data_IF_059559019203
#
_entry.id   IF_059559019203
#
_cell.length_a   1.000
_cell.length_b   1.000
_cell.length_c   1.000
_cell.angle_alpha   90.00
_cell.angle_beta   90.00
_cell.angle_gamma   90.00
#
_symmetry.space_group_name_H-M   'P 1'
#
loop_
_entity.id
_entity.type
_entity.pdbx_description
1 polymer ?
#
# COMPACT_ATOMS: atom_id res chain seq x y z
N UNK A 1 21.18 -21.06 45.53
CA UNK A 1 20.41 -20.27 46.25
C UNK A 1 20.35 -18.79 46.33
N UNK A 2 20.10 -17.62 45.94
CA UNK A 2 18.87 -18.08 44.51
C UNK A 2 18.85 -16.37 43.66
N UNK A 3 20.19 -16.38 43.10
CA UNK A 3 19.94 -15.47 42.13
C UNK A 3 18.78 -15.53 41.06
N UNK A 4 17.98 -16.13 41.31
CA UNK A 4 16.72 -16.91 40.36
C UNK A 4 15.50 -15.74 41.07
N UNK A 5 15.61 -15.47 42.81
CA UNK A 5 14.12 -14.98 43.59
C UNK A 5 14.56 -13.39 43.47
N UNK A 6 15.57 -12.92 42.94
CA UNK A 6 16.03 -11.51 42.65
C UNK A 6 15.24 -11.35 41.01
N UNK A 7 15.95 -12.06 40.77
CA UNK A 7 15.25 -11.72 39.21
C UNK A 7 13.58 -11.18 38.88
N UNK A 8 12.97 -12.02 39.87
CA UNK A 8 11.42 -12.19 39.41
C UNK A 8 11.35 -11.12 40.05
N UNK A 9 11.92 -10.49 41.32
CA UNK A 9 10.90 -9.05 42.15
C UNK A 9 11.40 -7.89 40.83
N UNK A 10 12.64 -7.97 40.12
CA UNK A 10 12.50 -6.76 39.27
C UNK A 10 11.55 -7.26 37.89
N UNK A 11 11.55 -8.17 37.50
CA UNK A 11 10.41 -8.62 36.17
C UNK A 11 8.95 -8.48 36.65
N UNK A 12 8.73 -8.18 37.71
CA UNK A 12 7.45 -7.76 38.15
C UNK A 12 7.11 -6.39 37.99
N UNK A 13 7.68 -5.10 38.07
CA UNK A 13 7.65 -3.99 38.02
C UNK A 13 7.38 -3.24 36.17
N UNK A 14 8.32 -3.85 35.23
CA UNK A 14 9.02 -3.41 34.10
C UNK A 14 7.46 -4.20 33.43
N UNK A 15 6.86 -5.35 33.85
CA UNK A 15 5.52 -5.60 33.02
C UNK A 15 4.59 -4.85 32.18
N UNK A 16 4.39 -3.49 33.37
CA UNK A 16 3.34 -2.58 33.57
C UNK A 16 3.70 -1.28 31.93
N UNK A 17 5.06 -1.60 31.77
CA UNK A 17 5.64 -0.21 31.67
C UNK A 17 6.24 0.02 29.77
N UNK A 18 6.25 -1.16 29.52
CA UNK A 18 6.71 -2.01 28.24
C UNK A 18 5.37 -2.58 27.07
N UNK A 19 4.53 -2.01 27.72
CA UNK A 19 2.91 -2.15 26.89
C UNK A 19 2.45 -0.95 25.98
N UNK A 20 3.40 0.04 26.36
CA UNK A 20 3.08 1.41 25.62
C UNK A 20 4.51 1.52 24.60
N UNK A 21 5.10 1.04 24.04
CA UNK A 21 5.91 0.86 22.82
C UNK A 21 5.24 -0.12 22.10
N UNK A 22 4.24 0.36 21.46
CA UNK A 22 3.33 -0.42 19.90
C UNK A 22 4.46 -1.38 19.26
N UNK A 23 5.25 -2.53 19.63
CA UNK A 23 5.51 -3.29 18.76
C UNK A 23 4.49 -2.86 17.37
N UNK A 24 5.11 -2.35 16.47
CA UNK A 24 4.83 -2.06 15.04
C UNK A 24 5.21 -3.51 14.46
N UNK A 25 4.28 -4.64 14.92
CA UNK A 25 4.30 -6.07 14.04
C UNK A 25 3.90 -5.06 12.51
N UNK A 26 4.47 -5.23 11.84
CA UNK A 26 3.99 -4.47 10.16
C UNK A 26 3.93 -5.87 9.72
N UNK A 27 2.41 -6.20 9.81
CA UNK A 27 1.68 -6.77 8.85
C UNK A 27 2.12 -8.42 8.60
N UNK A 28 1.20 -9.19 9.53
CA UNK A 28 0.67 -10.47 8.65
C UNK A 28 0.95 -10.33 7.51
N UNK A 29 1.61 -10.48 6.34
CA UNK A 29 1.12 -10.89 4.99
C UNK A 29 0.81 -12.41 4.79
N UNK A 30 0.17 -12.67 5.03
CA UNK A 30 -1.28 -13.77 4.41
C UNK A 30 -1.74 -13.22 2.74
N UNK A 31 -0.32 -13.21 2.36
CA UNK A 31 -0.75 -12.29 0.71
C UNK A 31 -1.94 -13.74 0.30
N UNK A 32 -3.36 -13.24 0.02
CA UNK A 32 -3.83 -13.68 -0.63
C UNK A 32 -3.63 -14.26 -2.24
N UNK A 33 -3.89 -15.14 -2.74
CA UNK A 33 -3.16 -15.45 -3.95
C UNK A 33 -3.79 -14.15 -5.30
N UNK A 34 -5.09 -14.01 -4.82
CA UNK A 34 -5.94 -12.98 -5.33
C UNK A 34 -5.23 -11.35 -5.56
N UNK A 35 -4.74 -10.93 -4.26
CA UNK A 35 -3.98 -9.57 -3.90
C UNK A 35 -2.86 -9.17 -4.83
N UNK A 36 -2.17 -10.69 -5.18
CA UNK A 36 -1.02 -10.22 -5.83
C UNK A 36 -1.28 -9.73 -6.97
N UNK A 37 -2.22 -10.40 -7.85
CA UNK A 37 -2.59 -9.08 -9.51
C UNK A 37 -3.28 -8.03 -8.77
N UNK A 38 -3.88 -7.70 -7.76
CA UNK A 38 -4.26 -6.87 -7.71
C UNK A 38 -2.99 -5.95 -7.30
N UNK A 39 -2.08 -6.19 -6.47
CA UNK A 39 -1.18 -5.39 -5.93
C UNK A 39 -0.59 -5.00 -7.51
N UNK A 40 -0.53 -5.75 -8.25
CA UNK A 40 0.58 -5.57 -9.34
C UNK A 40 0.03 -4.49 -10.10
N UNK A 41 -0.93 -4.62 -10.74
CA UNK A 41 -2.33 -3.89 -11.07
C UNK A 41 -2.38 -2.14 -10.40
N UNK A 42 -2.28 -2.12 -8.95
CA UNK A 42 -2.26 -0.74 -8.54
C UNK A 42 -0.69 -0.42 -8.79
N UNK A 43 -0.01 -1.13 -8.65
CA UNK A 43 1.91 -0.82 -8.81
C UNK A 43 1.91 -0.16 -10.07
N UNK A 44 1.22 -0.49 -11.23
CA UNK A 44 1.42 0.08 -12.38
C UNK A 44 0.25 0.93 -12.97
N UNK A 45 -0.72 1.24 -12.18
CA UNK A 45 -1.71 2.24 -12.32
C UNK A 45 -0.47 3.46 -11.80
N UNK A 46 -0.17 3.36 -10.39
CA UNK A 46 0.65 4.36 -9.51
C UNK A 46 1.47 4.97 -10.72
N UNK A 47 2.27 3.92 -10.81
CA UNK A 47 3.31 4.53 -11.84
C UNK A 47 3.10 5.27 -12.99
N UNK A 48 2.13 4.82 -13.40
CA UNK A 48 1.51 5.89 -14.55
C UNK A 48 0.59 7.34 -14.32
N UNK A 49 0.09 7.30 -12.83
CA UNK A 49 -0.34 8.39 -12.53
C UNK A 49 1.12 8.97 -12.26
N UNK A 50 1.68 8.93 -11.42
CA UNK A 50 3.15 9.64 -11.15
C UNK A 50 3.94 10.10 -12.59
N UNK A 51 3.73 9.29 -13.18
CA UNK A 51 4.66 9.71 -14.79
C UNK A 51 3.47 10.97 -15.35
N UNK A 52 2.49 11.11 -14.83
CA UNK A 52 1.14 11.95 -15.83
C UNK A 52 1.30 13.42 -15.08
N UNK A 53 1.39 13.17 -13.52
CA UNK A 53 1.61 14.52 -12.94
C UNK A 53 2.62 14.60 -12.77
N UNK A 54 3.99 14.02 -13.33
CA UNK A 54 5.38 15.23 -13.18
C UNK A 54 5.24 15.76 -14.47
N UNK A 55 4.49 15.00 -15.59
CA UNK A 55 4.44 15.63 -17.04
C UNK A 55 3.06 16.48 -17.02
N UNK A 56 2.72 17.23 -15.73
CA UNK A 56 1.73 18.34 -15.46
C UNK A 56 0.45 18.14 -16.30
N UNK A 57 0.17 16.93 -16.56
CA UNK A 57 -1.35 16.55 -17.22
C UNK A 57 -2.54 16.89 -15.98
N UNK A 58 -3.71 17.78 -16.47
CA UNK A 58 -4.90 18.20 -16.27
C UNK A 58 -5.09 16.11 -15.03
N UNK A 59 -5.31 16.77 -13.86
CA UNK A 59 -5.72 15.38 -12.91
C UNK A 59 -7.15 15.08 -13.27
N UNK A 60 -7.79 15.43 -13.84
CA UNK A 60 -9.31 15.47 -14.30
C UNK A 60 -8.72 14.17 -16.04
N UNK A 61 -7.81 14.57 -16.90
CA UNK A 61 -7.61 14.07 -18.04
C UNK A 61 -6.30 12.74 -17.69
N UNK A 62 -5.98 12.46 -16.07
CA UNK A 62 -5.40 11.48 -15.83
C UNK A 62 -5.96 10.15 -15.63
N UNK A 63 -6.58 9.95 -15.17
CA UNK A 63 -7.39 8.82 -15.00
C UNK A 63 -8.09 8.25 -16.70
N UNK A 64 -8.54 9.05 -17.13
CA UNK A 64 -8.74 8.84 -18.15
C UNK A 64 -7.55 8.25 -19.30
N UNK A 65 -6.64 8.94 -19.21
CA UNK A 65 -5.06 8.16 -19.93
C UNK A 65 -4.81 6.88 -19.18
N UNK A 66 -4.66 6.83 -18.17
CA UNK A 66 -3.83 5.49 -17.20
C UNK A 66 -5.30 4.34 -17.40
N UNK A 67 -6.48 4.67 -17.74
CA UNK A 67 -7.32 3.81 -18.04
C UNK A 67 -6.91 2.99 -19.40
N UNK A 68 -6.72 4.00 -20.38
CA UNK A 68 -6.53 3.47 -21.70
C UNK A 68 -4.67 3.31 -21.76
N UNK A 69 -4.14 3.40 -20.88
CA UNK A 69 -2.40 2.54 -20.54
C UNK A 69 -2.84 0.98 -20.15
N UNK A 70 -3.89 0.95 -19.65
CA UNK A 70 -4.33 -0.71 -19.10
C UNK A 70 -4.62 -1.53 -20.37
N UNK A 71 -4.75 -1.42 -21.51
CA UNK A 71 -4.01 -1.89 -22.92
C UNK A 71 -2.64 -2.58 -22.93
N UNK A 72 -1.86 -1.96 -22.03
CA UNK A 72 -0.56 -2.94 -22.43
C UNK A 72 -0.37 -3.93 -21.08
N UNK A 73 -1.89 -4.60 -20.45
CA UNK A 73 -1.74 -5.69 -19.95
C UNK A 73 -2.66 -7.05 -20.43
N UNK A 74 -3.02 -6.48 -21.89
CA UNK A 74 -3.51 -7.10 -22.75
C UNK A 74 -2.83 -8.86 -22.34
N UNK A 75 -1.80 -8.76 -22.61
CA UNK A 75 -0.74 -10.02 -22.73
C UNK A 75 -0.94 -11.19 -21.40
N UNK A 76 -1.87 -10.45 -20.16
CA UNK A 76 -1.87 -11.10 -19.10
C UNK A 76 -3.28 -11.27 -18.74
N UNK A 77 -4.56 -10.89 -19.69
CA UNK A 77 -5.53 -10.61 -19.13
C UNK A 77 -6.30 -9.39 -18.46
N UNK A 78 -5.77 -8.65 -18.19
CA UNK A 78 -6.03 -7.97 -16.69
C UNK A 78 -6.59 -7.00 -17.25
N UNK A 79 -6.65 -6.40 -18.73
CA UNK A 79 -7.54 -4.96 -19.00
C UNK A 79 -8.60 -4.64 -18.00
N UNK A 80 -9.85 -5.16 -18.08
CA UNK A 80 -10.85 -4.83 -17.24
C UNK A 80 -10.99 -5.10 -15.76
N UNK A 81 -9.83 -5.53 -15.09
CA UNK A 81 -9.67 -5.25 -13.62
C UNK A 81 -8.82 -3.86 -13.55
N UNK A 82 -7.66 -3.61 -14.49
CA UNK A 82 -7.25 -2.40 -14.47
C UNK A 82 -7.83 -1.21 -14.90
N UNK A 83 -9.03 -1.09 -15.76
CA UNK A 83 -10.14 -0.19 -15.88
C UNK A 83 -10.94 -0.02 -14.78
N UNK A 84 -11.08 -1.43 -13.95
CA UNK A 84 -12.11 -0.94 -13.07
C UNK A 84 -11.00 -0.65 -11.63
N UNK A 85 -10.65 -0.96 -11.39
CA UNK A 85 -9.61 -0.55 -10.57
C UNK A 85 -9.27 0.54 -11.07
N UNK A 86 -8.45 1.55 -11.82
CA UNK A 86 -8.16 2.80 -12.24
C UNK A 86 -9.51 4.27 -11.89
N UNK A 87 -10.81 3.03 -12.10
CA UNK A 87 -11.58 4.11 -11.68
C UNK A 87 -12.33 3.75 -10.70
N UNK A 88 -11.93 3.14 -9.61
CA UNK A 88 -12.26 3.27 -8.18
C UNK A 88 -11.36 3.72 -7.49
N UNK A 89 -10.01 4.17 -7.97
CA UNK A 89 -9.16 4.45 -7.17
C UNK A 89 -8.15 5.35 -7.72
N UNK A 90 -7.96 5.44 -8.91
CA UNK A 90 -7.20 6.16 -9.32
C UNK A 90 -7.55 8.17 -8.97
N UNK A 91 -8.13 8.19 -8.51
CA UNK A 91 -8.92 9.94 -7.93
C UNK A 91 -8.22 9.76 -6.43
N UNK A 92 -8.30 8.47 -5.75
CA UNK A 92 -7.66 8.44 -4.37
C UNK A 92 -5.86 8.33 -4.22
N UNK A 93 -5.62 7.72 -5.21
CA UNK A 93 -3.84 7.36 -5.66
C UNK A 93 -3.30 8.82 -5.97
N UNK A 94 -4.13 9.55 -6.69
CA UNK A 94 -3.82 10.76 -7.16
C UNK A 94 -3.97 11.46 -5.94
N UNK A 95 -4.70 11.96 -5.32
CA UNK A 95 -4.93 13.01 -4.02
C UNK A 95 -3.33 12.28 -3.01
N UNK A 96 -3.25 10.82 -2.97
CA UNK A 96 -2.17 10.49 -2.15
C UNK A 96 -0.60 10.58 -2.26
N UNK A 97 -0.73 10.40 -3.73
CA UNK A 97 1.13 11.46 -4.49
C UNK A 97 0.82 12.79 -4.27
N UNK A 98 -0.21 13.64 -4.84
CA UNK A 98 -0.30 15.25 -4.50
C UNK A 98 0.20 15.31 -2.87
N UNK A 99 -0.59 14.72 -2.15
CA UNK A 99 -0.34 14.63 -0.92
C UNK A 99 1.53 14.43 -0.33
N UNK A 100 2.13 14.40 -0.64
CA UNK A 100 3.32 13.27 -0.71
C UNK A 100 3.72 11.94 -0.56
N UNK A 101 2.44 11.27 -0.76
CA UNK A 101 3.27 10.08 -0.37
C UNK A 101 3.80 9.61 -1.32
N UNK A 102 4.89 8.21 -1.08
CA UNK A 102 5.71 7.62 -1.86
C UNK A 102 4.55 6.92 -2.91
N UNK A 103 5.29 6.28 -4.22
CA UNK A 103 4.43 5.21 -4.84
C UNK A 103 4.06 4.50 -4.02
N UNK A 104 4.93 3.50 -3.59
CA UNK A 104 5.23 2.05 -2.90
C UNK A 104 4.63 2.14 -1.68
N UNK A 105 4.02 3.54 -1.22
CA UNK A 105 2.71 3.37 -0.39
C UNK A 105 1.51 3.05 -0.91
N UNK A 106 1.43 4.12 -1.48
CA UNK A 106 -0.32 4.22 -1.79
C UNK A 106 -0.80 2.74 -1.82
N UNK A 107 -0.70 1.79 -2.81
CA UNK A 107 -1.06 0.55 -2.95
C UNK A 107 -1.50 -0.41 -1.78
N UNK A 108 -0.63 0.12 -0.07
CA UNK A 108 -0.66 -0.50 0.49
C UNK A 108 -1.51 0.22 1.41
N UNK A 109 -1.35 1.56 1.39
CA UNK A 109 -2.95 2.56 2.39
C UNK A 109 -4.34 2.10 1.63
N UNK A 110 -4.49 1.88 0.20
CA UNK A 110 -5.83 1.89 -0.05
C UNK A 110 -6.04 -0.60 0.24
N UNK A 111 -5.21 -0.52 0.45
CA UNK A 111 -5.25 -2.48 0.93
C UNK A 111 -5.57 -3.54 -0.19
N UNK A 112 -4.47 -2.84 -1.32
CA UNK A 112 -4.56 -3.47 -2.46
C UNK A 112 -3.07 -4.45 -2.23
N UNK A 113 -2.37 -4.02 -1.38
CA UNK A 113 -1.08 -4.36 -0.78
C UNK A 113 -1.08 -4.48 0.19
#
# INVERSE_FOLDING_TARGET
>A
MNKLLLAFLFFGLIASVTISMKIDTRMQNEKNLQDIPLCLICSFAVDKIEEYLENKSNTTIIVDKVEKDCDLLKEQNWIGKCESLVAQYGPEIIQLLESNESPEACCKLIELC
#
